data_IF_790523757361
#
_entry.id   IF_790523757361
#
_cell.length_a   1.000
_cell.length_b   1.000
_cell.length_c   1.000
_cell.angle_alpha   90.00
_cell.angle_beta   90.00
_cell.angle_gamma   90.00
#
_symmetry.space_group_name_H-M   'P 1'
#
loop_
_entity.id
_entity.type
_entity.pdbx_description
1 polymer ?
#
# COMPACT_ATOMS: atom_id res chain seq x y z
N UNK A 1 -8.65 32.41 7.49
CA UNK A 1 -8.99 31.39 6.46
C UNK A 1 -9.03 30.17 7.55
N UNK A 2 -10.38 29.47 7.58
CA UNK A 2 -10.79 28.62 8.71
C UNK A 2 -10.15 27.41 8.19
N UNK A 3 -8.64 26.60 9.25
CA UNK A 3 -8.66 25.37 8.83
C UNK A 3 -9.84 23.99 9.11
N UNK A 4 -10.40 23.94 8.78
CA UNK A 4 -11.62 22.96 8.66
C UNK A 4 -11.42 21.67 8.36
N UNK A 5 -11.10 20.82 9.43
CA UNK A 5 -10.23 19.37 9.54
C UNK A 5 -11.38 18.37 8.40
N UNK A 6 -12.23 18.49 7.70
CA UNK A 6 -12.84 17.68 7.20
C UNK A 6 -12.61 17.67 5.53
N UNK A 7 -11.23 18.23 5.02
CA UNK A 7 -11.00 18.35 4.05
C UNK A 7 -9.03 17.86 3.79
N UNK A 8 -9.15 16.45 4.76
CA UNK A 8 -7.89 15.94 4.49
C UNK A 8 -7.54 15.93 3.07
N UNK A 9 -5.92 16.16 2.56
CA UNK A 9 -6.19 16.11 0.79
C UNK A 9 -6.37 15.04 0.64
N UNK A 10 -7.35 14.92 -0.90
CA UNK A 10 -7.38 13.33 -1.41
C UNK A 10 -6.06 13.05 -1.32
N UNK A 11 -5.19 13.42 -1.40
CA UNK A 11 -3.93 12.38 -1.34
C UNK A 11 -3.71 12.18 -0.08
N UNK A 12 -3.88 13.00 0.79
CA UNK A 12 -3.79 12.30 2.56
C UNK A 12 -4.36 11.05 2.75
N UNK A 13 -5.75 10.96 2.10
CA UNK A 13 -6.65 10.39 2.16
C UNK A 13 -6.83 8.90 1.41
N UNK A 14 -5.81 9.22 0.09
CA UNK A 14 -5.45 7.95 -0.79
C UNK A 14 -4.15 7.27 0.39
N UNK A 15 -3.08 7.62 0.36
CA UNK A 15 -2.02 7.50 1.29
C UNK A 15 -2.75 6.77 2.58
N UNK A 16 -3.67 7.28 3.33
CA UNK A 16 -3.82 6.76 4.89
C UNK A 16 -4.59 5.30 3.91
N UNK A 17 -5.65 4.99 2.91
CA UNK A 17 -6.10 3.88 2.83
C UNK A 17 -5.36 3.07 1.91
N UNK A 18 -4.10 3.08 1.28
CA UNK A 18 -3.40 2.45 0.71
C UNK A 18 -2.49 1.78 2.18
N UNK A 19 -1.66 2.65 2.90
CA UNK A 19 -1.33 2.51 4.62
C UNK A 19 -1.96 1.44 5.21
N UNK A 20 -3.03 1.79 5.63
CA UNK A 20 -4.17 0.69 6.37
C UNK A 20 -4.36 -0.64 5.53
N UNK A 21 -5.01 -0.98 4.23
CA UNK A 21 -5.02 -1.72 3.90
C UNK A 21 -3.47 -2.69 3.35
N UNK A 22 -2.36 -2.01 3.12
CA UNK A 22 -1.09 -3.04 3.21
C UNK A 22 -0.93 -3.27 4.47
N UNK A 23 -1.01 -2.32 5.01
CA UNK A 23 -0.53 -2.86 6.60
C UNK A 23 -1.71 -4.14 7.26
N UNK A 24 -2.65 -4.30 7.20
CA UNK A 24 -3.95 -4.94 7.00
C UNK A 24 -3.78 -6.43 6.85
N UNK A 25 -3.06 -6.67 5.70
CA UNK A 25 -2.94 -7.69 4.59
C UNK A 25 -1.56 -8.06 5.24
N UNK A 26 -0.57 -7.15 5.08
CA UNK A 26 0.66 -7.96 6.13
C UNK A 26 0.47 -8.61 7.16
N UNK A 27 0.28 -7.84 8.07
CA UNK A 27 -0.61 -8.14 9.89
C UNK A 27 -1.39 -9.16 9.74
N UNK A 28 -2.14 -9.56 8.96
CA UNK A 28 -3.16 -10.98 9.02
C UNK A 28 -2.30 -11.61 8.38
N UNK A 29 -1.35 -11.88 7.62
CA UNK A 29 -0.03 -13.02 7.67
C UNK A 29 0.65 -13.45 9.04
N UNK A 30 1.07 -11.94 9.81
CA UNK A 30 1.34 -11.58 10.56
C UNK A 30 2.50 -10.90 11.04
N UNK A 31 2.45 -10.22 12.06
CA UNK A 31 3.76 -9.14 12.37
C UNK A 31 5.15 -9.23 11.65
N UNK A 32 5.69 -10.35 11.70
CA UNK A 32 7.11 -10.58 11.03
C UNK A 32 6.56 -10.22 9.57
N UNK A 33 5.74 -10.79 9.32
CA UNK A 33 5.53 -10.49 7.59
C UNK A 33 5.53 -8.79 7.44
N UNK A 34 4.68 -8.07 7.77
CA UNK A 34 4.82 -6.71 8.35
C UNK A 34 6.33 -5.98 8.44
N UNK A 35 6.97 -6.28 9.30
CA UNK A 35 8.73 -5.82 9.90
C UNK A 35 9.40 -6.26 8.83
N UNK A 36 9.20 -7.16 7.96
CA UNK A 36 10.18 -7.62 6.98
C UNK A 36 9.89 -6.69 5.92
N UNK A 37 8.69 -6.21 4.99
CA UNK A 37 8.20 -5.56 4.27
C UNK A 37 9.17 -4.19 4.39
N UNK A 38 8.10 -3.48 5.62
CA UNK A 38 8.94 -2.10 6.03
C UNK A 38 10.39 -1.83 6.34
N UNK A 39 11.20 -2.88 6.33
CA UNK A 39 12.52 -3.05 6.61
C UNK A 39 13.33 -3.05 5.21
N UNK A 40 12.35 -3.55 4.56
CA UNK A 40 12.68 -3.54 3.07
C UNK A 40 12.44 -2.54 2.31
N UNK A 41 11.21 -1.72 2.26
CA UNK A 41 10.88 -0.59 1.92
C UNK A 41 11.71 0.70 2.34
N UNK A 42 12.16 0.20 3.34
CA UNK A 42 12.98 1.61 4.25
C UNK A 42 14.81 1.33 3.44
N UNK A 43 15.06 -0.05 3.62
CA UNK A 43 16.57 -0.21 3.01
C UNK A 43 16.92 -0.21 1.77
N UNK A 44 16.17 -0.27 0.76
CA UNK A 44 16.10 0.03 -0.56
C UNK A 44 15.61 1.31 -1.24
N UNK A 45 14.50 1.76 -0.83
CA UNK A 45 14.38 2.94 -1.27
C UNK A 45 13.89 3.70 -0.18
N UNK A 46 14.29 4.04 1.00
CA UNK A 46 14.10 4.91 2.01
C UNK A 46 12.52 5.25 1.63
N UNK A 47 11.78 4.76 1.50
CA UNK A 47 10.30 4.51 1.84
C UNK A 47 9.77 3.87 2.79
N UNK A 48 8.42 4.85 3.27
CA UNK A 48 7.74 3.52 3.86
C UNK A 48 6.51 3.22 3.50
N UNK A 49 5.58 3.10 4.07
CA UNK A 49 4.17 2.65 3.16
C UNK A 49 2.91 3.57 2.57
N UNK A 50 3.38 4.96 3.68
CA UNK A 50 2.54 6.03 2.85
C UNK A 50 3.37 6.09 1.78
N UNK A 51 4.22 6.47 1.13
CA UNK A 51 5.38 6.69 -0.11
C UNK A 51 4.66 5.81 -0.96
N UNK A 52 4.07 4.12 -0.78
CA UNK A 52 3.96 3.34 -2.02
C UNK A 52 2.46 3.94 -2.45
N UNK A 53 2.11 4.55 -1.96
CA UNK A 53 0.58 5.62 -2.94
C UNK A 53 1.43 6.32 -4.05
N UNK A 54 2.19 6.89 -3.43
CA UNK A 54 2.77 7.31 -5.22
C UNK A 54 3.88 6.64 -5.72
N UNK A 55 4.73 5.24 -5.54
CA UNK A 55 5.82 4.43 -6.05
C UNK A 55 5.07 2.99 -5.51
N UNK A 56 3.72 2.53 -6.09
CA UNK A 56 3.02 1.45 -5.96
C UNK A 56 4.34 0.28 -6.27
N UNK A 57 5.26 0.89 -7.02
CA UNK A 57 5.99 -0.37 -8.13
C UNK A 57 7.30 -0.68 -6.74
N UNK A 58 7.55 -0.08 -5.93
CA UNK A 58 8.48 -0.33 -4.78
C UNK A 58 7.75 -1.41 -3.87
N UNK A 59 6.51 -1.10 -3.41
CA UNK A 59 5.52 -2.12 -2.80
C UNK A 59 5.78 -3.70 -3.60
N UNK A 60 5.02 -4.06 -5.06
CA UNK A 60 5.19 -4.85 -5.52
C UNK A 60 6.57 -5.37 -5.71
N UNK A 61 7.68 -4.88 -5.81
CA UNK A 61 8.86 -5.17 -6.04
C UNK A 61 9.16 -5.98 -4.71
N UNK A 62 8.39 -5.15 -3.50
CA UNK A 62 9.54 -6.04 -2.06
C UNK A 62 8.77 -7.18 -1.75
N UNK A 63 6.91 -7.25 -2.03
CA UNK A 63 6.37 -8.39 -1.86
C UNK A 63 7.02 -9.39 -2.73
N UNK A 64 6.80 -9.10 -3.84
CA UNK A 64 7.52 -9.97 -4.79
C UNK A 64 8.87 -10.62 -4.61
N UNK A 65 9.67 -10.02 -4.11
CA UNK A 65 11.01 -10.24 -2.97
C UNK A 65 11.20 -11.01 -2.33
N UNK A 66 10.28 -10.72 -1.63
CA UNK A 66 9.84 -11.35 0.13
C UNK A 66 9.05 -12.92 -0.12
N UNK A 67 8.43 -13.12 -0.81
CA UNK A 67 7.14 -13.93 -0.55
C UNK A 67 7.42 -14.46 -2.50
N UNK A 68 7.69 -14.17 -3.09
CA UNK A 68 7.18 -14.91 -4.59
C UNK A 68 5.95 -14.77 -4.75
N UNK A 69 5.45 -15.82 -5.27
CA UNK A 69 3.82 -16.06 -5.64
C UNK A 69 3.14 -15.79 -4.58
N UNK A 70 3.74 -15.98 -3.36
CA UNK A 70 2.58 -15.61 -2.38
C UNK A 70 2.74 -13.82 -2.20
N UNK A 71 3.26 -13.09 -2.62
CA UNK A 71 3.31 -12.09 -2.91
C UNK A 71 2.14 -11.35 -3.62
N UNK A 72 1.90 -11.90 -4.89
CA UNK A 72 1.15 -12.01 -5.48
C UNK A 72 -0.45 -11.80 -4.63
N UNK A 73 -0.51 -12.71 -3.86
CA UNK A 73 -2.20 -13.85 -2.89
C UNK A 73 -1.69 -11.83 -2.25
N UNK A 74 -0.81 -11.28 -1.43
CA UNK A 74 -0.76 -9.97 -0.86
C UNK A 74 -1.33 -9.05 -1.38
N UNK A 75 -1.04 -8.70 -2.59
CA UNK A 75 -1.30 -7.73 -3.27
C UNK A 75 -2.93 -7.75 -4.03
N UNK A 76 -3.58 -8.76 -4.13
CA UNK A 76 -4.97 -9.31 -4.13
C UNK A 76 -5.72 -9.23 -3.16
N UNK A 77 -4.73 -9.14 -1.31
CA UNK A 77 -5.64 -9.12 -0.49
C UNK A 77 -5.39 -7.11 -0.17
N UNK A 78 -4.66 -6.43 -0.71
CA UNK A 78 -4.47 -5.34 -0.84
C UNK A 78 -5.92 -4.94 -1.28
N UNK A 79 -6.16 -5.38 -2.78
CA UNK A 79 -7.10 -4.99 -3.60
C UNK A 79 -8.10 -5.10 -3.08
N UNK A 80 -8.58 -6.31 -2.36
CA UNK A 80 -9.70 -6.86 -1.78
C UNK A 80 -10.11 -5.57 -0.57
N UNK A 81 -9.49 -4.93 -0.22
CA UNK A 81 -9.88 -4.01 0.84
C UNK A 81 -9.97 -2.38 0.64
N UNK A 82 -9.44 -2.32 -1.37
CA UNK A 82 -9.15 -0.77 -1.55
C UNK A 82 -10.23 -1.42 -2.88
N UNK A 83 -11.11 -2.07 -3.29
CA UNK A 83 -12.15 -2.17 -4.37
C UNK A 83 -13.17 -1.54 -3.83
N UNK A 84 -14.44 -1.03 -2.94
CA UNK A 84 -14.60 0.00 -2.99
C UNK A 84 -14.27 1.66 -3.22
N UNK A 85 -12.76 2.00 -2.99
CA UNK A 85 -12.35 3.30 -3.40
C UNK A 85 -11.61 3.39 -4.98
N UNK A 86 -12.05 2.49 -5.79
CA UNK A 86 -11.43 2.24 -7.30
C UNK A 86 -12.28 3.46 -8.17
N UNK A 87 -12.51 3.94 -8.20
CA UNK A 87 -13.39 5.33 -8.44
C UNK A 87 -12.50 6.16 -8.58
N UNK A 88 -11.65 6.26 -6.96
CA UNK A 88 -10.83 7.02 -7.23
C UNK A 88 -9.59 6.56 -8.11
N UNK A 89 -9.17 7.42 -8.89
CA UNK A 89 -8.54 7.07 -10.48
C UNK A 89 -7.23 7.10 -9.89
N UNK A 90 -6.18 7.75 -8.59
CA UNK A 90 -4.78 7.58 -8.12
C UNK A 90 -5.01 5.47 -7.16
N UNK A 91 -6.05 5.35 -6.77
CA UNK A 91 -6.32 4.17 -6.18
C UNK A 91 -6.31 3.23 -7.39
N UNK A 92 -7.20 2.90 -8.36
CA UNK A 92 -7.02 1.92 -9.57
C UNK A 92 -5.32 2.28 -9.61
N UNK A 93 -4.98 3.31 -10.30
CA UNK A 93 -3.37 3.06 -10.73
C UNK A 93 -2.67 2.36 -9.91
N UNK A 94 -2.43 2.49 -8.49
CA UNK A 94 -1.83 1.83 -7.24
C UNK A 94 -2.17 0.32 -7.35
N UNK A 95 -3.15 0.13 -7.53
CA UNK A 95 -3.97 -1.42 -7.66
C UNK A 95 -3.01 -2.00 -8.94
N UNK A 96 -3.45 -1.36 -10.19
CA UNK A 96 -3.07 -1.84 -11.54
C UNK A 96 -1.50 -2.34 -11.27
N UNK A 97 -0.51 -1.35 -10.85
CA UNK A 97 0.77 -1.68 -10.14
C UNK A 97 1.28 -2.71 -9.64
N UNK A 98 0.41 -2.73 -8.23
CA UNK A 98 0.96 -4.12 -7.23
C UNK A 98 0.42 -4.91 -7.64
N UNK A 99 -0.51 -5.33 -8.56
CA UNK A 99 -0.92 -6.43 -8.73
C UNK A 99 -0.15 -7.04 -10.42
N UNK A 100 -0.03 -6.24 -10.77
CA UNK A 100 1.15 -6.87 -12.10
C UNK A 100 2.02 -8.07 -11.13
#
# INVERSE_FOLDING_TARGET
MENNPIYANQEQIGKALVTLAAQKALVDIGKPAYDKVVEMLYSKYHCYLPDCYEHPEYLSKVLKALFGRAGDVIAESIRTQLEDFMYKKPIANFLEIICR
#
